data_IF_628133285671
#
_entry.id   IF_628133285671
#
_cell.length_a   1.000
_cell.length_b   1.000
_cell.length_c   1.000
_cell.angle_alpha   90.00
_cell.angle_beta   90.00
_cell.angle_gamma   90.00
#
_symmetry.space_group_name_H-M   'P 1'
#
loop_
_entity.id
_entity.type
_entity.pdbx_description
1 polymer ?
#
# COMPACT_ATOMS: atom_id res chain seq x y z
N UNK A 1 -12.18 -18.49 -2.93
CA UNK A 1 -11.59 -19.47 -3.80
C UNK A 1 -10.21 -19.59 -3.84
N UNK A 2 -9.76 -21.35 -3.85
CA UNK A 2 -8.36 -21.25 -3.88
C UNK A 2 -8.14 -21.14 -5.33
N UNK A 3 -7.29 -19.88 -6.27
CA UNK A 3 -7.12 -20.41 -7.06
C UNK A 3 -6.03 -18.76 -7.16
N UNK A 4 -5.60 -18.90 -8.79
CA UNK A 4 -4.42 -17.57 -9.03
C UNK A 4 -5.75 -16.25 -9.29
N UNK A 5 -4.87 -15.31 -8.86
CA UNK A 5 -6.07 -14.04 -8.98
C UNK A 5 -6.57 -13.88 -9.69
N UNK A 6 -6.45 -14.57 -11.42
CA UNK A 6 -7.71 -13.98 -12.72
C UNK A 6 -8.54 -15.22 -12.94
N UNK A 7 -8.62 -16.06 -11.61
CA UNK A 7 -9.68 -16.81 -11.92
C UNK A 7 -10.68 -16.75 -10.80
N UNK A 8 -10.65 -15.70 -10.12
CA UNK A 8 -11.73 -15.08 -9.41
C UNK A 8 -11.87 -14.18 -8.98
N UNK A 9 -11.99 -13.20 -10.07
CA UNK A 9 -12.00 -11.54 -10.30
C UNK A 9 -13.63 -11.26 -9.35
N UNK A 10 -13.60 -10.45 -9.21
CA UNK A 10 -14.96 -9.85 -8.51
C UNK A 10 -15.25 -8.15 -9.40
N UNK A 11 -15.98 -7.83 -9.13
CA UNK A 11 -16.37 -6.81 -10.15
C UNK A 11 -16.41 -5.64 -8.73
N UNK A 12 -15.16 -4.51 -8.84
CA UNK A 12 -14.38 -3.97 -7.57
C UNK A 12 -15.79 -2.50 -7.79
N UNK A 13 -15.82 -2.07 -6.29
CA UNK A 13 -16.53 -1.01 -5.94
C UNK A 13 -15.95 0.25 -6.80
N UNK A 14 -14.45 0.21 -6.99
CA UNK A 14 -13.69 1.49 -7.26
C UNK A 14 -12.74 0.48 -7.72
N UNK A 15 -11.97 1.50 -9.15
CA UNK A 15 -10.56 0.50 -9.46
C UNK A 15 -10.05 2.34 -10.06
N UNK A 16 -8.40 1.89 -10.45
CA UNK A 16 -8.00 2.86 -11.02
C UNK A 16 -6.87 2.12 -12.26
N UNK A 17 -6.81 2.38 -13.36
CA UNK A 17 -5.73 2.33 -13.77
C UNK A 17 -4.67 2.97 -13.89
N UNK A 18 -3.35 2.36 -13.08
CA UNK A 18 -2.26 3.35 -13.14
C UNK A 18 -1.30 3.57 -13.96
N UNK A 19 -1.25 2.39 -14.88
CA UNK A 19 -0.07 2.29 -15.93
C UNK A 19 1.00 2.26 -16.08
N UNK A 20 1.69 2.04 -14.78
CA UNK A 20 2.82 1.68 -14.66
C UNK A 20 2.84 0.44 -13.34
N UNK A 21 4.04 -0.21 -13.96
CA UNK A 21 4.44 -1.97 -12.83
C UNK A 21 5.20 -1.35 -11.19
N UNK A 22 5.66 0.12 -11.31
CA UNK A 22 6.04 0.45 -10.14
C UNK A 22 5.26 1.81 -9.92
N UNK A 23 5.62 2.25 -8.69
CA UNK A 23 5.56 3.94 -8.16
C UNK A 23 6.74 4.42 -8.19
N UNK A 24 7.54 4.38 -8.05
CA UNK A 24 9.10 5.21 -7.87
C UNK A 24 9.00 6.07 -8.71
N UNK A 25 8.04 6.30 -10.09
CA UNK A 25 8.46 7.70 -10.93
C UNK A 25 7.32 8.84 -10.63
N UNK A 26 6.40 8.52 -9.74
CA UNK A 26 5.60 9.11 -9.64
C UNK A 26 4.80 9.22 -8.46
N UNK A 27 5.38 9.17 -7.26
CA UNK A 27 5.14 8.85 -5.94
C UNK A 27 3.60 9.12 -5.41
N UNK A 28 3.44 11.04 -6.18
CA UNK A 28 2.62 11.59 -5.23
C UNK A 28 0.89 11.14 -6.49
N UNK A 29 0.98 11.03 -7.35
CA UNK A 29 -0.19 10.21 -8.04
C UNK A 29 -0.31 8.86 -7.70
N UNK A 30 0.55 7.92 -7.20
CA UNK A 30 0.31 7.03 -6.22
C UNK A 30 -0.52 7.45 -4.79
N UNK A 31 -0.29 8.27 -4.28
CA UNK A 31 -0.99 8.46 -3.14
C UNK A 31 -1.99 9.55 -3.85
N UNK A 32 -2.03 10.00 -4.51
CA UNK A 32 -3.44 10.56 -4.69
C UNK A 32 -4.56 9.13 -5.48
N UNK A 33 -4.11 8.23 -6.11
CA UNK A 33 -4.66 7.23 -6.59
C UNK A 33 -5.40 6.44 -5.06
N UNK A 34 -4.48 6.11 -4.21
CA UNK A 34 -4.62 5.58 -2.78
C UNK A 34 -6.21 6.24 -1.92
N UNK A 35 -5.78 7.93 -2.00
CA UNK A 35 -7.05 8.49 -1.62
C UNK A 35 -8.16 8.54 -2.30
N UNK A 36 -8.14 8.39 -4.08
CA UNK A 36 -9.10 7.96 -4.62
C UNK A 36 -9.55 6.98 -4.07
N UNK A 37 -9.34 5.51 -4.62
CA UNK A 37 -10.04 4.28 -4.29
C UNK A 37 -10.51 4.38 -2.60
N UNK A 38 -9.56 5.24 -2.01
CA UNK A 38 -9.92 4.68 -0.07
C UNK A 38 -11.07 5.74 0.20
N UNK A 39 -11.36 6.78 -0.65
CA UNK A 39 -12.73 7.01 -0.53
C UNK A 39 -14.26 6.82 -0.49
N UNK A 40 -14.15 5.24 -1.28
CA UNK A 40 -15.19 4.48 -1.18
C UNK A 40 -15.81 3.74 -0.29
N UNK A 41 -14.53 3.71 0.67
CA UNK A 41 -14.67 3.34 1.86
C UNK A 41 -15.64 3.56 2.95
N UNK A 42 -16.46 3.22 3.44
CA UNK A 42 -17.86 3.77 4.37
C UNK A 42 -17.26 3.11 5.83
N UNK A 43 -16.58 2.58 6.01
CA UNK A 43 -16.09 1.77 7.46
C UNK A 43 -17.81 0.83 7.58
N UNK A 44 -18.46 0.42 6.81
CA UNK A 44 -19.20 -0.32 7.45
C UNK A 44 -18.36 -1.72 7.80
N UNK A 45 -17.60 -2.54 7.04
CA UNK A 45 -17.13 -3.40 7.33
C UNK A 45 -15.28 -3.68 7.27
N UNK A 46 -14.85 -4.36 7.86
CA UNK A 46 -13.52 -4.52 7.98
C UNK A 46 -12.87 -4.33 6.86
N UNK A 47 -12.04 -3.60 6.72
CA UNK A 47 -11.16 -3.35 5.53
C UNK A 47 -9.44 -3.97 5.67
N UNK A 48 -9.43 -4.82 4.64
CA UNK A 48 -7.94 -5.13 4.50
C UNK A 48 -7.15 -4.61 3.24
N UNK A 49 -6.19 -3.74 3.76
CA UNK A 49 -5.04 -3.20 2.63
C UNK A 49 -3.59 -4.05 2.49
N UNK A 50 -3.20 -4.29 1.52
CA UNK A 50 -2.29 -5.03 0.61
C UNK A 50 -1.54 -3.64 0.26
N UNK A 51 -0.39 -3.29 0.91
CA UNK A 51 0.64 -2.74 0.48
C UNK A 51 1.54 -3.29 -0.56
N UNK A 52 2.77 -2.12 -1.37
CA UNK A 52 3.35 -2.31 -2.42
C UNK A 52 4.48 -3.54 -2.44
N UNK A 53 4.98 -3.71 -0.93
CA UNK A 53 6.59 -4.15 -0.35
C UNK A 53 7.50 -3.57 -0.32
N UNK A 54 7.11 -2.57 -0.52
CA UNK A 54 8.42 -1.32 -0.45
C UNK A 54 8.94 -1.18 0.92
N UNK A 55 9.39 -1.79 1.37
CA UNK A 55 9.84 -1.68 2.88
C UNK A 55 11.84 -1.20 3.12
N UNK A 56 12.03 -0.35 2.10
CA UNK A 56 13.25 0.50 2.64
C UNK A 56 13.24 1.52 1.84
N UNK A 57 14.21 2.69 1.95
CA UNK A 57 14.58 3.73 1.10
C UNK A 57 13.44 4.51 1.33
N UNK A 58 13.39 5.20 0.14
CA UNK A 58 11.81 6.22 -0.13
C UNK A 58 10.65 5.68 -0.33
N UNK A 59 10.77 3.66 -0.41
CA UNK A 59 9.37 3.28 -0.27
C UNK A 59 9.07 2.40 1.03
N UNK A 60 9.91 2.84 2.14
CA UNK A 60 9.56 2.88 3.65
C UNK A 60 8.94 4.47 3.69
N UNK A 61 9.27 5.66 3.41
CA UNK A 61 9.44 6.77 3.79
C UNK A 61 7.39 6.90 2.79
N UNK A 62 7.62 6.81 1.80
CA UNK A 62 6.16 6.31 1.27
C UNK A 62 5.17 5.23 2.12
N UNK A 63 5.70 4.67 2.50
CA UNK A 63 4.64 3.60 3.39
C UNK A 63 4.29 4.48 4.60
N UNK A 64 5.15 5.06 5.34
CA UNK A 64 4.70 5.90 6.24
C UNK A 64 3.29 7.35 6.09
N UNK A 65 4.02 7.65 5.14
CA UNK A 65 3.11 8.10 4.43
C UNK A 65 1.45 7.82 4.17
N UNK A 66 1.51 6.50 3.52
CA UNK A 66 0.10 6.25 3.20
C UNK A 66 -0.51 5.92 4.70
N UNK A 67 0.52 5.34 5.64
CA UNK A 67 -0.14 4.59 7.39
C UNK A 67 -1.03 5.90 7.74
N UNK A 68 -0.06 7.20 7.86
CA UNK A 68 -0.92 7.85 8.21
C UNK A 68 -1.77 8.90 7.66
N UNK A 69 -1.96 8.81 6.27
CA UNK A 69 -3.31 8.71 5.61
C UNK A 69 -4.30 8.09 5.89
N UNK A 70 -3.97 6.81 5.90
CA UNK A 70 -5.31 5.96 6.41
C UNK A 70 -5.38 5.76 7.84
N UNK A 71 -4.92 5.87 8.37
CA UNK A 71 -4.81 5.65 9.88
C UNK A 71 -5.32 4.57 10.16
N UNK A 72 -4.71 3.21 9.85
CA UNK A 72 -5.60 1.56 10.29
C UNK A 72 -5.65 1.32 11.56
N UNK A 73 -6.01 0.13 11.95
CA UNK A 73 -6.47 0.17 13.44
C UNK A 73 -5.60 -0.98 13.88
N UNK A 74 -4.74 -1.63 12.75
CA UNK A 74 -3.71 -2.37 12.83
C UNK A 74 -3.08 -2.45 12.00
N UNK A 75 -1.38 -2.62 11.96
CA UNK A 75 -0.40 -2.94 11.29
C UNK A 75 -0.12 -4.54 11.04
N UNK A 76 0.24 -5.49 10.06
CA UNK A 76 0.51 -6.36 10.51
C UNK A 76 2.01 -6.16 9.51
N UNK A 77 3.30 -6.28 9.94
CA UNK A 77 4.47 -6.55 9.41
C UNK A 77 4.72 -8.17 9.36
N UNK A 78 5.05 -8.37 8.03
CA UNK A 78 5.76 -9.95 7.78
C UNK A 78 6.92 -9.97 7.41
N UNK A 79 7.83 -10.42 8.35
CA UNK A 79 9.42 -10.84 7.79
C UNK A 79 9.38 -12.17 7.84
N UNK A 80 10.63 -12.86 6.97
CA UNK A 80 11.16 -13.54 6.73
C UNK A 80 12.24 -13.77 8.34
N UNK A 81 12.62 -15.16 9.36
CA UNK A 81 13.45 -15.21 10.29
C UNK A 81 14.59 -14.76 9.71
N UNK A 82 15.34 -13.75 10.86
CA UNK A 82 16.60 -13.05 10.75
C UNK A 82 17.13 -12.44 9.29
N UNK A 83 15.69 -11.61 8.65
CA UNK A 83 15.65 -10.54 7.66
C UNK A 83 14.95 -9.56 9.16
N UNK A 84 15.62 -8.19 9.12
CA UNK A 84 14.98 -7.35 9.43
C UNK A 84 14.90 -6.31 8.37
N UNK A 85 13.94 -6.23 7.18
CA UNK A 85 14.49 -5.26 6.23
C UNK A 85 13.89 -4.28 6.48
N UNK A 86 12.99 -3.62 7.46
CA UNK A 86 12.78 -2.53 8.11
C UNK A 86 12.72 -2.31 9.98
N UNK A 87 12.39 -1.43 10.32
CA UNK A 87 12.12 -1.09 11.82
C UNK A 87 10.63 -1.40 12.03
N UNK A 88 10.70 -1.75 13.19
CA UNK A 88 9.38 -1.97 13.39
C UNK A 88 8.18 -0.48 13.05
N UNK A 89 7.07 -0.89 12.53
CA UNK A 89 6.25 0.15 12.45
C UNK A 89 5.31 0.62 13.71
N UNK A 90 5.70 0.64 14.89
CA UNK A 90 5.11 0.51 16.26
C UNK A 90 4.30 2.81 16.03
N UNK A 91 3.20 2.79 16.52
CA UNK A 91 2.68 4.09 16.50
C UNK A 91 3.74 5.24 16.87
N UNK A 92 4.67 4.84 17.55
CA UNK A 92 5.67 6.18 17.92
C UNK A 92 6.33 6.12 16.85
N UNK A 93 7.25 5.11 15.76
CA UNK A 93 7.72 5.42 14.68
C UNK A 93 7.15 5.78 14.04
N UNK A 94 6.19 5.48 13.77
CA UNK A 94 5.20 6.16 12.34
C UNK A 94 4.87 7.55 12.52
N UNK A 95 5.18 8.16 13.88
CA UNK A 95 4.48 9.25 14.40
C UNK A 95 5.67 10.84 14.08
N UNK A 96 7.23 10.09 15.05
CA UNK A 96 7.96 10.84 14.55
C UNK A 96 8.69 10.22 13.31
N UNK A 97 9.17 9.03 12.85
CA UNK A 97 9.70 9.33 11.93
C UNK A 97 9.55 10.16 10.29
N UNK A 98 10.64 10.70 9.58
CA UNK A 98 9.89 11.76 8.25
C UNK A 98 9.14 10.32 7.44
N UNK A 99 8.09 10.89 6.81
CA UNK A 99 7.75 10.64 5.45
C UNK A 99 7.92 10.96 4.55
N UNK A 100 8.00 10.19 3.13
CA UNK A 100 8.66 11.13 1.94
C UNK A 100 8.23 12.09 1.64
N UNK A 101 6.70 12.31 1.85
CA UNK A 101 5.91 13.58 1.71
C UNK A 101 5.81 14.52 2.95
N UNK A 102 5.57 13.46 3.96
CA UNK A 102 5.13 14.18 5.15
C UNK A 102 6.50 14.47 6.15
N UNK A 103 6.21 15.32 7.42
CA UNK A 103 7.06 15.71 8.31
C UNK A 103 7.11 14.86 9.33
N UNK A 104 7.58 13.85 10.11
CA UNK A 104 7.59 13.83 11.69
C UNK A 104 7.08 14.70 12.38
N UNK A 105 6.64 14.49 13.43
CA UNK A 105 6.73 15.46 14.66
C UNK A 105 7.59 15.68 15.65
N UNK A 106 8.58 16.36 15.83
CA UNK A 106 9.32 16.76 16.54
C UNK A 106 9.14 16.40 17.86
N UNK A 107 10.04 15.69 18.91
CA UNK A 107 10.03 15.29 20.22
C UNK A 107 10.06 16.89 20.62
N UNK A 108 9.44 17.85 21.12
CA UNK A 108 9.94 18.65 22.22
C UNK A 108 10.69 18.66 23.15
N UNK A 109 11.83 18.58 23.54
CA UNK A 109 12.97 18.42 24.31
C UNK A 109 13.24 19.38 25.20
N UNK A 110 12.16 19.69 25.87
CA UNK A 110 12.13 20.41 27.08
C UNK A 110 13.74 20.63 27.72
N UNK A 111 14.07 21.77 27.61
CA UNK A 111 15.14 22.17 27.95
C UNK A 111 14.70 23.11 28.94
N UNK A 112 14.75 22.96 30.26
CA UNK A 112 15.12 23.97 31.18
C UNK A 112 16.51 24.19 31.08
N UNK A 113 17.01 25.49 30.41
CA UNK A 113 17.87 26.18 31.26
C UNK A 113 17.79 28.07 30.54
N UNK A 114 17.28 28.98 31.21
CA UNK A 114 18.18 30.46 30.70
C UNK A 114 17.08 30.96 29.95
N UNK A 115 16.85 32.11 30.94
CA UNK A 115 16.54 33.82 30.60
C UNK A 115 17.06 34.37 29.58
N UNK A 116 15.71 34.87 28.87
CA UNK A 116 15.96 36.47 27.89
C UNK A 116 15.64 36.03 26.62
N UNK A 117 14.12 37.13 27.05
CA UNK A 117 13.86 37.78 25.57
C UNK A 117 12.09 37.37 25.30
N UNK A 118 11.34 38.56 25.44
CA UNK A 118 9.89 38.20 25.13
C UNK A 118 9.82 38.09 24.04
N UNK A 119 8.92 38.00 23.27
CA UNK A 119 8.47 38.45 22.03
C UNK A 119 6.67 36.84 21.58
N UNK A 120 5.87 37.75 21.85
CA UNK A 120 4.10 37.26 21.14
C UNK A 120 3.83 36.12 20.15
N UNK A 121 3.92 34.64 20.59
CA UNK A 121 3.09 34.09 19.80
C UNK A 121 1.89 33.12 20.42
N UNK A 122 0.81 33.87 20.29
CA UNK A 122 0.16 32.89 21.21
C UNK A 122 -0.70 32.31 20.03
N UNK A 123 -0.44 30.58 19.94
CA UNK A 123 -0.91 30.14 19.11
C UNK A 123 -2.09 29.26 19.86
N UNK A 124 -3.76 29.33 19.47
CA UNK A 124 -5.16 28.82 20.34
C UNK A 124 -4.56 27.52 20.62
N UNK A 125 -4.91 27.19 21.96
CA UNK A 125 -5.48 25.94 22.21
C UNK A 125 -7.05 25.18 21.38
N UNK A 126 -6.07 24.14 20.88
CA UNK A 126 -7.05 23.12 19.81
C UNK A 126 -6.64 21.90 19.93
N UNK A 127 -7.03 20.89 20.36
CA UNK A 127 -7.50 19.69 20.57
C UNK A 127 -6.17 18.99 21.03
N UNK A 128 -6.12 18.02 22.12
CA UNK A 128 -5.44 16.86 22.53
C UNK A 128 -5.58 15.57 21.14
N UNK A 129 -4.93 15.91 20.13
CA UNK A 129 -5.04 15.06 19.34
C UNK A 129 -4.06 13.69 19.96
N UNK A 130 -4.40 12.71 20.78
CA UNK A 130 -3.50 11.65 20.80
C UNK A 130 -3.55 10.80 19.61
N UNK A 131 -2.11 10.74 19.09
CA UNK A 131 -1.83 10.32 17.83
C UNK A 131 -2.48 9.25 17.73
N UNK A 132 -3.23 8.60 16.34
CA UNK A 132 -3.63 7.47 15.98
C UNK A 132 -2.93 6.72 16.12
N UNK A 133 -3.40 5.82 17.37
CA UNK A 133 -2.46 3.94 17.83
C UNK A 133 -3.33 3.24 17.10
N UNK A 134 -2.36 2.78 16.34
CA UNK A 134 -2.95 0.91 15.61
C UNK A 134 -1.95 0.19 16.48
N UNK A 135 -2.52 -1.00 16.83
CA UNK A 135 -1.66 -2.31 17.07
C UNK A 135 -0.67 -2.87 16.38
N UNK A 136 0.21 -3.28 16.34
CA UNK A 136 1.51 -3.64 15.78
C UNK A 136 0.97 -5.05 15.66
N UNK A 137 1.26 -5.79 14.81
CA UNK A 137 1.08 -7.81 14.67
C UNK A 137 2.43 -8.07 13.79
N UNK A 138 3.18 -8.69 14.80
CA UNK A 138 4.26 -9.42 13.98
C UNK A 138 4.07 -10.86 13.33
N UNK A 139 3.94 -11.28 11.86
CA UNK A 139 4.10 -12.08 11.15
C UNK A 139 5.35 -12.76 10.81
N UNK A 140 5.78 -13.95 11.43
CA UNK A 140 6.61 -14.71 11.00
C UNK A 140 6.46 -16.03 10.18
N UNK A 141 5.91 -16.02 8.62
CA UNK A 141 5.87 -16.86 7.93
C UNK A 141 6.67 -17.86 7.91
N UNK A 142 6.42 -19.29 8.30
CA UNK A 142 7.55 -20.56 8.21
C UNK A 142 6.84 -21.23 6.40
N UNK A 143 7.21 -20.12 5.77
CA UNK A 143 7.24 -21.03 4.85
C UNK A 143 8.64 -21.68 4.27
N UNK A 144 8.63 -22.65 4.36
CA UNK A 144 9.98 -23.36 3.32
C UNK A 144 10.38 -23.20 1.66
N UNK A 145 11.16 -22.72 1.81
CA UNK A 145 11.79 -22.38 -0.03
C UNK A 145 11.23 -20.54 -0.10
N UNK A 146 9.70 -20.08 0.40
CA UNK A 146 9.48 -18.45 -0.15
C UNK A 146 10.60 -17.50 0.23
N UNK A 147 11.11 -17.12 -0.88
CA UNK A 147 11.97 -16.10 -1.09
C UNK A 147 13.48 -16.23 -1.42
N UNK A 148 13.74 -17.52 -1.55
CA UNK A 148 14.82 -18.52 -2.16
C UNK A 148 14.65 -17.82 -3.42
N UNK A 149 15.55 -17.31 -4.21
CA UNK A 149 16.11 -16.86 -5.99
C UNK A 149 16.27 -18.01 -6.87
N UNK A 150 15.57 -17.80 -7.43
CA UNK A 150 15.74 -19.28 -8.70
C UNK A 150 15.05 -20.27 -8.21
N UNK A 151 14.77 -20.90 -6.81
CA UNK A 151 14.08 -22.36 -6.88
C UNK A 151 12.23 -22.37 -7.10
N UNK A 152 12.20 -20.89 -6.59
CA UNK A 152 10.66 -20.51 -7.33
C UNK A 152 10.33 -19.76 -8.68
N UNK A 153 10.22 -20.66 -9.62
CA UNK A 153 9.74 -19.96 -11.15
C UNK A 153 7.99 -19.33 -10.71
N UNK A 154 8.04 -18.54 -10.36
CA UNK A 154 6.46 -17.82 -10.09
C UNK A 154 6.13 -16.76 -10.91
N UNK A 155 5.42 -17.84 -11.90
CA UNK A 155 4.60 -16.86 -12.72
C UNK A 155 4.34 -15.47 -12.68
N UNK A 156 4.67 -14.87 -11.68
CA UNK A 156 3.90 -13.51 -11.26
C UNK A 156 3.76 -12.99 -11.61
N UNK A 157 4.47 -12.68 -12.86
CA UNK A 157 3.88 -11.56 -13.67
C UNK A 157 3.30 -12.28 -14.95
N UNK A 158 3.09 -13.13 -15.30
CA UNK A 158 1.79 -13.90 -16.19
C UNK A 158 0.78 -13.76 -15.53
N UNK A 159 0.61 -14.42 -14.17
CA UNK A 159 -0.51 -14.21 -13.31
C UNK A 159 -1.22 -12.77 -12.99
N UNK A 160 -0.67 -12.04 -12.98
CA UNK A 160 -0.84 -10.32 -12.89
C UNK A 160 -1.41 -9.95 -14.28
N UNK A 161 -0.97 -10.14 -14.98
CA UNK A 161 -0.93 -9.84 -16.60
C UNK A 161 -2.33 -10.57 -16.89
N UNK A 162 -2.79 -11.65 -16.45
CA UNK A 162 -3.62 -12.44 -16.72
C UNK A 162 -4.74 -12.03 -16.04
N UNK A 163 -4.89 -11.35 -14.85
CA UNK A 163 -5.77 -10.71 -14.06
C UNK A 163 -5.97 -9.06 -14.54
N UNK A 164 -4.87 -8.48 -15.40
CA UNK A 164 -4.98 -7.05 -15.60
C UNK A 164 -6.32 -7.52 -17.21
N UNK A 165 -5.45 -8.28 -17.82
CA UNK A 165 -6.55 -8.37 -18.99
C UNK A 165 -7.89 -9.04 -18.93
N UNK A 166 -8.19 -9.45 -17.72
CA UNK A 166 -9.61 -9.65 -17.45
C UNK A 166 -10.48 -8.77 -16.96
N UNK A 167 -9.52 -8.07 -16.23
CA UNK A 167 -10.48 -6.77 -15.60
C UNK A 167 -10.61 -5.73 -17.00
N UNK A 168 -9.73 -5.82 -17.62
CA UNK A 168 -9.67 -4.79 -19.15
C UNK A 168 -10.95 -5.83 -20.13
N UNK A 169 -11.29 -6.41 -19.77
CA UNK A 169 -12.34 -7.17 -20.87
C UNK A 169 -13.35 -7.17 -19.97
N UNK A 170 -13.46 -6.97 -18.79
CA UNK A 170 -15.02 -6.26 -18.29
C UNK A 170 -15.24 -4.77 -18.74
N UNK A 171 -14.41 -4.02 -19.35
CA UNK A 171 -14.56 -2.77 -19.67
C UNK A 171 -15.25 -2.41 -21.35
N UNK A 172 -15.08 -3.87 -22.16
CA UNK A 172 -15.17 -3.74 -23.20
C UNK A 172 -17.18 -3.26 -23.09
N UNK A 173 -17.29 -2.70 -24.16
CA UNK A 173 -18.49 -2.23 -24.58
C UNK A 173 -19.54 -4.13 -25.10
N UNK A 174 -20.60 -3.68 -24.31
CA UNK A 174 -21.00 -4.87 -24.87
C UNK A 174 -21.53 -5.19 -26.09
N UNK A 175 -21.16 -4.06 -27.18
CA UNK A 175 -21.45 -4.63 -28.63
C UNK A 175 -20.90 -4.78 -29.01
N UNK A 176 -19.33 -5.28 -28.53
CA UNK A 176 -17.99 -5.75 -29.17
C UNK A 176 -18.72 -7.33 -29.49
N UNK A 177 -18.85 -7.67 -30.64
CA UNK A 177 -19.52 -8.66 -31.04
C UNK A 177 -19.03 -9.90 -30.53
N UNK A 178 -19.49 -11.37 -30.50
CA UNK A 178 -18.61 -12.53 -29.87
C UNK A 178 -17.27 -12.94 -29.47
N UNK A 179 -16.61 -12.08 -28.64
CA UNK A 179 -15.45 -12.49 -28.18
C UNK A 179 -15.00 -14.04 -28.25
N UNK A 180 -14.14 -14.11 -29.23
CA UNK A 180 -13.87 -15.14 -29.84
C UNK A 180 -13.37 -16.07 -28.96
N UNK A 181 -13.02 -17.18 -28.30
CA UNK A 181 -11.93 -17.55 -27.39
C UNK A 181 -10.56 -17.81 -28.39
N UNK A 182 -9.21 -17.20 -27.59
CA UNK A 182 -8.11 -17.75 -28.35
C UNK A 182 -7.88 -19.18 -28.83
N UNK A 183 -8.52 -19.88 -28.27
CA UNK A 183 -8.54 -21.63 -28.95
C UNK A 183 -9.22 -21.18 -29.95
N UNK A 184 -10.56 -20.86 -30.26
CA UNK A 184 -10.99 -20.66 -31.87
C UNK A 184 -10.51 -20.28 -32.98
N UNK A 185 -9.56 -19.41 -32.50
CA UNK A 185 -8.26 -19.01 -33.67
C UNK A 185 -7.67 -20.00 -34.16
N UNK A 186 -8.40 -20.37 -35.60
CA UNK A 186 -7.32 -21.24 -36.28
C UNK A 186 -5.99 -21.11 -36.69
N UNK A 187 -4.94 -20.99 -35.96
CA UNK A 187 -3.61 -20.90 -35.53
C UNK A 187 -3.50 -21.19 -37.69
N UNK A 188 -2.60 -20.14 -38.50
CA UNK A 188 -2.76 -19.54 -39.53
C UNK A 188 -3.72 -19.86 -40.51
N UNK A 189 -4.17 -18.80 -41.17
CA UNK A 189 -4.54 -18.51 -42.45
C UNK A 189 -3.82 -16.95 -42.89
N UNK A 190 -2.90 -17.34 -43.62
CA UNK A 190 -2.40 -15.85 -44.71
C UNK A 190 -3.25 -15.54 -45.77
#
# INVERSE_FOLDING_TARGET
LPGPPFTHQQTPRKMVYYGQTSCEQDTERYLDVVKYVFSCYKKEVPLVINTMGWVKGEGLLLLIDIIRLLSPSHIVQMDVYDWKAMPPLTPEHVHFSAGLHTKGKQQSKCKQLGAGGVESWKYSEGEDMSAPQHKLLYVHPEFPRAGVAGEARVHSGILRDMSILGYLGHLQSPDVGAVLPLHSLVPYQV
#
